data_IF_844613106474
#
_entry.id   IF_844613106474
#
_cell.length_a   1.000
_cell.length_b   1.000
_cell.length_c   1.000
_cell.angle_alpha   90.00
_cell.angle_beta   90.00
_cell.angle_gamma   90.00
#
_symmetry.space_group_name_H-M   'P 1'
#
loop_
_entity.id
_entity.type
_entity.pdbx_description
1 polymer ?
#
# COMPACT_ATOMS: atom_id res chain seq x y z
N UNK A 1 2.07 -24.05 71.22
CA UNK A 1 2.84 -25.41 72.30
C UNK A 1 3.77 -26.17 71.67
N UNK A 2 4.60 -25.93 71.57
CA UNK A 2 6.13 -27.14 71.76
C UNK A 2 6.21 -28.00 71.00
N UNK A 3 7.32 -27.13 70.31
CA UNK A 3 9.11 -28.03 70.26
C UNK A 3 9.44 -29.17 70.45
N UNK A 4 9.99 -29.73 69.52
CA UNK A 4 11.92 -30.57 70.27
C UNK A 4 12.23 -31.08 68.93
N UNK A 5 13.58 -30.67 68.26
CA UNK A 5 14.65 -30.26 68.82
C UNK A 5 15.29 -32.11 69.03
N UNK A 6 16.10 -32.66 67.86
CA UNK A 6 17.63 -33.08 68.23
C UNK A 6 17.95 -33.51 67.29
N UNK A 7 19.29 -32.96 66.19
CA UNK A 7 20.77 -32.90 66.28
C UNK A 7 20.91 -34.40 66.99
N UNK A 8 22.30 -35.08 66.31
CA UNK A 8 23.57 -36.06 67.07
C UNK A 8 24.52 -36.51 65.34
N UNK A 9 25.51 -35.83 64.78
CA UNK A 9 26.82 -35.97 65.24
C UNK A 9 26.97 -36.76 64.29
N UNK A 10 28.06 -36.53 63.20
CA UNK A 10 29.43 -36.89 63.38
C UNK A 10 30.02 -38.34 62.77
N UNK A 11 30.55 -38.75 61.81
CA UNK A 11 31.77 -39.59 61.79
C UNK A 11 32.73 -39.45 60.22
N UNK A 12 33.95 -38.85 60.61
CA UNK A 12 34.90 -38.93 59.50
C UNK A 12 35.19 -40.47 58.76
N UNK A 13 35.26 -40.29 57.75
CA UNK A 13 35.94 -41.19 56.68
C UNK A 13 37.13 -40.53 55.17
N UNK A 14 38.41 -40.31 55.77
CA UNK A 14 39.17 -40.17 54.87
C UNK A 14 39.39 -41.41 53.98
N UNK A 15 39.14 -41.08 52.66
CA UNK A 15 39.89 -41.74 52.02
C UNK A 15 40.62 -41.08 50.57
N UNK A 16 41.67 -40.84 50.35
CA UNK A 16 42.90 -39.95 49.54
C UNK A 16 42.56 -41.34 48.89
N UNK A 17 41.89 -40.76 47.24
CA UNK A 17 42.06 -41.73 46.21
C UNK A 17 43.06 -40.17 45.02
N UNK A 18 44.12 -40.34 45.01
CA UNK A 18 45.20 -39.86 43.62
C UNK A 18 44.75 -40.30 42.74
N UNK A 19 43.65 -39.65 41.89
CA UNK A 19 43.17 -40.17 40.41
C UNK A 19 43.98 -38.74 39.50
N UNK A 20 44.72 -39.07 38.41
CA UNK A 20 45.67 -38.41 37.85
C UNK A 20 44.59 -37.86 37.19
N UNK A 21 44.83 -36.22 37.11
CA UNK A 21 44.25 -35.25 36.04
C UNK A 21 44.86 -34.90 35.16
N UNK A 22 44.12 -36.05 33.84
CA UNK A 22 44.87 -36.01 32.68
C UNK A 22 43.99 -34.62 32.68
N UNK A 23 44.79 -33.88 31.86
CA UNK A 23 44.54 -32.50 31.06
C UNK A 23 44.08 -32.62 29.84
N UNK A 24 42.56 -33.02 29.49
CA UNK A 24 41.61 -32.90 28.74
C UNK A 24 41.51 -31.33 28.17
N UNK A 25 42.66 -30.92 27.31
CA UNK A 25 42.06 -29.56 26.46
C UNK A 25 40.45 -29.27 26.32
N UNK A 26 40.50 -28.28 27.05
CA UNK A 26 38.86 -27.73 26.84
C UNK A 26 39.16 -27.32 25.25
N UNK A 27 38.69 -27.91 24.28
CA UNK A 27 38.20 -27.21 22.84
C UNK A 27 37.30 -26.21 23.37
N UNK A 28 37.66 -24.48 23.23
CA UNK A 28 36.67 -23.70 23.15
C UNK A 28 36.13 -24.26 22.35
N UNK A 29 34.69 -24.68 22.36
CA UNK A 29 33.42 -24.78 21.35
C UNK A 29 33.31 -22.62 21.29
N UNK A 30 34.27 -22.65 20.24
CA UNK A 30 33.61 -21.05 19.31
C UNK A 30 32.11 -21.43 19.43
N UNK A 31 31.16 -20.46 19.70
CA UNK A 31 30.13 -20.44 19.58
C UNK A 31 30.41 -20.20 17.98
N UNK A 32 29.97 -20.70 16.99
CA UNK A 32 29.45 -20.20 15.72
C UNK A 32 28.14 -19.13 16.20
N UNK A 33 28.89 -17.70 15.49
CA UNK A 33 28.08 -16.44 15.59
C UNK A 33 26.76 -17.30 14.46
N UNK A 34 25.46 -17.23 15.63
CA UNK A 34 24.43 -17.97 15.28
C UNK A 34 23.77 -16.83 14.86
N UNK A 35 23.71 -16.50 13.52
CA UNK A 35 23.30 -15.33 12.49
C UNK A 35 21.94 -15.55 12.31
N UNK A 36 21.27 -14.15 13.07
CA UNK A 36 20.26 -14.06 13.35
C UNK A 36 19.32 -14.01 12.13
N UNK A 37 18.83 -14.87 11.38
CA UNK A 37 18.18 -14.89 10.09
C UNK A 37 17.11 -13.31 9.89
N UNK A 38 16.51 -12.85 11.20
CA UNK A 38 15.80 -11.52 10.62
C UNK A 38 16.65 -10.51 10.45
N UNK A 39 18.04 -10.68 10.99
CA UNK A 39 19.00 -9.45 10.98
C UNK A 39 19.40 -9.72 9.15
N UNK A 40 19.61 -10.77 8.95
CA UNK A 40 19.77 -11.36 7.32
C UNK A 40 19.26 -10.85 6.47
N UNK A 41 17.49 -11.01 6.85
CA UNK A 41 16.32 -10.79 6.04
C UNK A 41 16.30 -9.10 5.78
N UNK A 42 16.46 -8.39 6.81
CA UNK A 42 16.87 -7.28 7.17
C UNK A 42 18.06 -6.17 5.74
N UNK A 43 18.89 -7.09 6.27
CA UNK A 43 20.25 -6.87 5.11
C UNK A 43 20.12 -7.13 3.93
N UNK A 44 19.72 -7.98 3.71
CA UNK A 44 19.12 -8.56 1.98
C UNK A 44 18.59 -7.71 1.56
N UNK A 45 17.41 -7.75 2.19
CA UNK A 45 16.17 -6.38 1.76
C UNK A 45 17.16 -4.74 1.48
N UNK A 46 17.50 -4.53 2.63
CA UNK A 46 18.23 -3.19 2.25
C UNK A 46 19.06 -3.05 1.17
N UNK A 47 20.46 -3.70 1.05
CA UNK A 47 20.85 -4.53 -0.19
C UNK A 47 20.36 -4.44 -1.56
N UNK A 48 19.23 -5.02 -1.74
CA UNK A 48 19.05 -4.40 -2.96
C UNK A 48 18.78 -3.47 -3.51
N UNK A 49 19.03 -2.86 -4.35
CA UNK A 49 18.96 -2.02 -5.36
C UNK A 49 17.85 -1.47 -5.77
N UNK A 50 17.03 -0.31 -5.98
CA UNK A 50 15.57 0.10 -6.51
C UNK A 50 16.00 -0.15 -7.70
N UNK A 51 15.09 -0.30 -8.83
CA UNK A 51 15.05 -0.85 -10.18
C UNK A 51 15.49 0.98 -10.91
N UNK A 52 14.68 1.94 -10.23
CA UNK A 52 15.28 3.28 -11.05
C UNK A 52 16.23 3.93 -10.68
N UNK A 53 17.21 3.42 -9.72
CA UNK A 53 19.10 3.71 -9.65
C UNK A 53 19.01 2.51 -11.21
N UNK A 54 19.04 1.77 -11.73
CA UNK A 54 19.37 1.06 -12.78
C UNK A 54 19.19 2.39 -14.14
N UNK A 55 18.29 3.08 -13.98
CA UNK A 55 18.04 4.33 -15.11
C UNK A 55 19.73 4.98 -15.61
N UNK A 56 19.96 5.16 -16.46
CA UNK A 56 21.06 6.12 -16.88
C UNK A 56 20.93 7.54 -16.29
N UNK A 57 20.17 8.73 -16.44
CA UNK A 57 20.04 9.93 -16.03
C UNK A 57 18.80 10.06 -15.05
N UNK A 58 18.80 9.16 -14.43
CA UNK A 58 17.57 9.03 -13.27
C UNK A 58 18.57 9.38 -11.60
N UNK A 59 18.02 10.15 -10.86
CA UNK A 59 18.37 10.26 -9.89
C UNK A 59 18.52 9.09 -8.70
N UNK A 60 20.23 8.76 -8.22
CA UNK A 60 19.93 7.66 -7.64
C UNK A 60 18.98 7.98 -5.73
N UNK A 61 18.07 7.05 -6.20
CA UNK A 61 17.09 6.67 -4.54
C UNK A 61 17.94 6.21 -3.64
N UNK A 62 17.21 6.02 -2.55
CA UNK A 62 17.61 5.70 -0.96
C UNK A 62 18.12 4.08 -1.27
N UNK A 63 18.31 3.38 -0.56
CA UNK A 63 18.37 2.02 0.15
C UNK A 63 16.85 1.81 1.28
N UNK A 64 16.33 0.87 1.20
CA UNK A 64 15.21 0.68 2.11
C UNK A 64 14.89 -0.47 2.79
N UNK A 65 14.74 -0.62 3.76
CA UNK A 65 14.48 -1.87 4.28
C UNK A 65 12.78 -2.82 3.68
N UNK A 66 12.04 -1.73 3.04
CA UNK A 66 11.04 -2.64 2.36
C UNK A 66 11.34 -3.67 1.60
N UNK A 67 10.69 -5.17 1.26
CA UNK A 67 11.32 -5.66 0.01
C UNK A 67 10.53 -5.20 -1.18
N UNK A 68 9.44 -4.55 -1.23
CA UNK A 68 9.09 -3.74 -2.25
C UNK A 68 9.01 -2.37 -1.90
N UNK A 69 9.10 -1.68 -2.87
CA UNK A 69 8.72 -0.07 -2.32
C UNK A 69 8.14 0.72 -3.88
N UNK A 70 7.45 1.73 -3.55
CA UNK A 70 7.20 2.22 -4.54
C UNK A 70 7.02 4.15 -4.43
N UNK A 71 7.35 5.03 -4.79
CA UNK A 71 6.81 6.29 -4.41
C UNK A 71 5.96 7.03 -6.33
N UNK A 72 5.07 7.14 -6.24
CA UNK A 72 4.07 7.89 -7.14
C UNK A 72 3.61 9.50 -7.24
N UNK A 73 3.56 10.10 -7.97
CA UNK A 73 3.20 10.76 -8.14
C UNK A 73 1.26 10.63 -8.18
N UNK A 74 0.54 10.98 -7.46
CA UNK A 74 -0.78 10.65 -7.56
C UNK A 74 -1.57 10.83 -8.58
N UNK A 75 -1.22 12.32 -9.33
CA UNK A 75 -2.37 13.00 -10.64
C UNK A 75 -1.45 12.59 -11.74
N UNK A 76 -0.11 12.56 -11.84
CA UNK A 76 0.19 12.27 -13.10
C UNK A 76 0.81 10.94 -13.47
N UNK A 77 0.21 10.10 -12.14
CA UNK A 77 0.76 8.24 -12.41
C UNK A 77 2.11 8.30 -12.55
N UNK A 78 3.02 9.00 -12.27
CA UNK A 78 4.74 9.28 -12.47
C UNK A 78 5.23 8.45 -11.28
N UNK A 79 5.71 7.08 -11.78
CA UNK A 79 6.07 6.40 -10.52
C UNK A 79 8.46 7.26 -10.50
N UNK A 80 8.16 7.56 -9.49
CA UNK A 80 9.14 8.24 -9.25
C UNK A 80 10.53 7.53 -8.48
N UNK A 81 10.04 6.53 -7.87
CA UNK A 81 11.03 5.69 -7.01
C UNK A 81 10.61 4.12 -7.11
N UNK A 82 11.02 3.23 -7.48
CA UNK A 82 10.67 1.68 -7.54
C UNK A 82 11.49 0.61 -7.36
N UNK A 83 11.22 -0.28 -6.44
CA UNK A 83 12.13 -1.69 -5.90
C UNK A 83 11.07 -2.40 -5.67
N UNK A 84 10.95 -3.29 -6.50
CA UNK A 84 10.25 -4.75 -7.45
C UNK A 84 9.17 -4.17 -6.85
N UNK A 85 8.59 -3.72 -7.54
CA UNK A 85 7.34 -2.18 -7.76
C UNK A 85 6.26 -3.43 -8.12
N UNK A 86 6.24 -4.88 -8.55
CA UNK A 86 5.45 -5.95 -9.13
C UNK A 86 5.51 -6.81 -8.16
N UNK A 87 6.60 -7.27 -7.13
CA UNK A 87 6.45 -8.47 -6.66
C UNK A 87 5.31 -8.97 -5.90
N UNK A 88 4.51 -9.91 -5.65
CA UNK A 88 3.27 -10.13 -5.04
C UNK A 88 3.91 -10.29 -3.52
N UNK A 89 2.91 -9.61 -2.66
CA UNK A 89 3.44 -9.66 -1.45
C UNK A 89 2.13 -9.80 -0.69
N UNK A 90 1.84 -10.18 0.61
CA UNK A 90 0.55 -9.82 1.35
C UNK A 90 0.31 -8.58 1.89
N UNK A 91 -1.16 -8.39 2.02
CA UNK A 91 -1.41 -6.56 2.04
C UNK A 91 -1.24 -6.45 3.32
N UNK A 92 -1.77 -6.82 4.39
CA UNK A 92 -2.16 -7.47 5.59
C UNK A 92 -3.59 -5.81 5.49
N UNK A 93 -3.66 -5.26 6.55
CA UNK A 93 -4.75 -4.27 6.72
C UNK A 93 -4.90 -3.28 5.56
N UNK A 94 -3.84 -2.80 4.74
CA UNK A 94 -3.42 -1.60 3.98
C UNK A 94 -5.23 -2.45 2.81
N UNK A 95 -5.28 -3.75 2.57
CA UNK A 95 -6.49 -3.97 2.20
C UNK A 95 -7.92 -2.75 1.94
N UNK A 96 -7.88 -2.42 3.64
CA UNK A 96 -9.14 -1.88 3.79
C UNK A 96 -8.93 -0.11 2.93
N UNK A 97 -7.87 0.17 1.78
CA UNK A 97 -8.13 1.24 1.28
C UNK A 97 -8.99 0.78 0.12
N UNK A 98 -8.84 -0.33 -0.21
CA UNK A 98 -9.79 -0.66 -1.70
C UNK A 98 -11.17 -1.03 -0.93
N UNK A 99 -11.30 -1.40 0.16
CA UNK A 99 -12.47 -1.64 0.65
C UNK A 99 -13.43 0.03 0.98
N UNK A 100 -12.37 0.85 1.37
CA UNK A 100 -12.95 2.36 1.35
C UNK A 100 -13.31 2.89 0.17
N UNK A 101 -12.65 2.51 -1.35
CA UNK A 101 -12.93 2.91 -2.22
C UNK A 101 -14.01 2.47 -2.74
N UNK A 102 -14.05 0.92 -2.44
CA UNK A 102 -15.70 0.23 -3.03
C UNK A 102 -16.90 0.82 -2.18
N UNK A 103 -16.63 1.34 -1.17
CA UNK A 103 -17.50 1.95 -0.60
C UNK A 103 -17.71 3.31 -0.74
N UNK A 104 -16.63 4.22 -0.48
CA UNK A 104 -17.29 5.04 -0.83
C UNK A 104 -18.08 5.95 -2.32
N UNK A 105 -17.65 4.63 -3.33
CA UNK A 105 -18.00 4.82 -5.11
C UNK A 105 -19.53 4.27 -4.95
N UNK A 106 -20.03 3.07 -3.57
CA UNK A 106 -21.33 2.54 -3.73
C UNK A 106 -22.29 2.95 -2.68
N UNK A 107 -22.00 3.78 -1.47
CA UNK A 107 -22.60 4.35 0.09
C UNK A 107 -22.74 5.26 -0.02
N UNK A 108 -23.81 5.89 0.50
CA UNK A 108 -23.76 7.50 1.30
C UNK A 108 -23.01 7.23 2.69
N UNK A 109 -22.54 8.52 2.87
CA UNK A 109 -22.16 8.92 4.56
C UNK A 109 -23.33 8.21 5.43
N UNK A 110 -24.43 8.43 5.53
CA UNK A 110 -25.81 7.93 6.56
C UNK A 110 -26.34 6.85 6.07
N UNK A 111 -25.47 5.97 5.32
CA UNK A 111 -26.11 4.65 5.00
C UNK A 111 -25.86 3.58 6.44
N UNK A 112 -26.53 2.59 6.37
CA UNK A 112 -26.35 1.78 7.83
C UNK A 112 -24.91 0.89 7.55
N UNK A 113 -24.52 0.62 8.41
CA UNK A 113 -23.74 -0.55 8.79
C UNK A 113 -24.00 -1.57 9.88
N UNK A 114 -24.90 -2.24 9.24
CA UNK A 114 -24.97 -3.45 10.21
C UNK A 114 -24.17 -4.44 10.33
N UNK A 115 -24.22 -4.77 11.54
CA UNK A 115 -23.11 -5.87 12.18
C UNK A 115 -23.86 -7.20 12.43
N UNK A 116 -23.54 -8.20 11.51
CA UNK A 116 -24.12 -9.36 11.65
C UNK A 116 -23.39 -10.19 12.67
N UNK A 117 -24.00 -11.54 12.96
CA UNK A 117 -22.54 -12.26 13.72
C UNK A 117 -21.92 -12.89 12.93
N UNK A 118 -21.94 -13.32 11.38
CA UNK A 118 -20.70 -13.72 11.03
C UNK A 118 -19.52 -12.27 10.63
N UNK A 119 -20.34 -11.01 10.85
CA UNK A 119 -19.15 -9.99 10.47
C UNK A 119 -18.49 -9.73 12.23
N UNK A 120 -18.68 -10.55 13.32
CA UNK A 120 -17.81 -10.51 14.29
C UNK A 120 -17.43 -11.94 14.94
N UNK A 121 -18.12 -12.77 14.62
CA UNK A 121 -17.75 -14.01 14.80
C UNK A 121 -15.87 -14.66 14.78
N UNK A 122 -15.45 -14.05 13.57
CA UNK A 122 -14.64 -14.50 13.03
C UNK A 122 -13.22 -14.24 13.73
N UNK A 123 -13.36 -13.07 14.71
CA UNK A 123 -12.46 -12.05 15.23
C UNK A 123 -11.88 -13.17 16.27
N UNK A 124 -10.15 -13.41 16.28
CA UNK A 124 -9.19 -14.08 17.29
C UNK A 124 -8.93 -12.97 17.81
N UNK A 125 -8.24 -13.61 19.45
CA UNK A 125 -7.63 -12.93 20.42
C UNK A 125 -6.51 -11.77 19.33
N UNK A 126 -6.35 -10.57 19.70
CA UNK A 126 -5.20 -9.62 19.08
C UNK A 126 -5.64 -8.99 17.64
N UNK A 127 -6.68 -9.61 16.89
CA UNK A 127 -7.49 -8.71 15.95
C UNK A 127 -7.54 -7.48 16.34
N UNK A 128 -7.26 -6.64 15.38
CA UNK A 128 -7.85 -5.70 15.59
C UNK A 128 -9.11 -5.40 15.48
N UNK A 129 -10.10 -4.40 16.53
CA UNK A 129 -11.09 -4.54 16.62
C UNK A 129 -11.50 -2.95 17.63
N UNK A 130 -12.56 -2.67 17.37
CA UNK A 130 -13.34 -1.57 18.13
C UNK A 130 -14.47 -1.96 18.97
N UNK A 131 -14.65 -3.26 19.07
CA UNK A 131 -15.36 -4.51 19.78
C UNK A 131 -17.22 -4.21 19.56
N UNK A 132 -17.32 -3.75 18.38
CA UNK A 132 -18.89 -4.06 18.05
C UNK A 132 -19.54 -5.14 17.99
N UNK A 133 -20.97 -5.51 18.15
CA UNK A 133 -21.60 -6.71 18.85
C UNK A 133 -22.41 -6.97 17.80
N UNK A 134 -23.34 -8.07 17.52
CA UNK A 134 -23.92 -8.51 16.49
C UNK A 134 -25.61 -7.87 17.18
N UNK A 135 -25.69 -6.98 16.06
CA UNK A 135 -27.42 -6.35 16.42
C UNK A 135 -26.68 -5.25 16.10
N UNK A 136 -25.54 -4.63 16.30
CA UNK A 136 -25.51 -3.04 16.20
C UNK A 136 -25.57 -2.24 14.79
N UNK A 137 -25.25 -1.30 14.75
CA UNK A 137 -25.74 -0.32 13.54
C UNK A 137 -24.83 1.02 13.94
N UNK A 138 -23.98 1.14 12.49
CA UNK A 138 -23.35 2.40 12.75
C UNK A 138 -23.56 3.13 11.06
N UNK A 139 -23.82 4.49 11.64
CA UNK A 139 -23.32 5.20 10.06
C UNK A 139 -22.05 4.67 9.32
N UNK A 140 -22.20 5.11 8.06
CA UNK A 140 -21.07 4.72 7.16
C UNK A 140 -19.96 5.63 7.63
N UNK A 141 -20.46 6.59 7.55
CA UNK A 141 -18.83 7.48 8.71
C UNK A 141 -18.31 7.14 9.41
N UNK A 142 -18.82 6.58 10.28
CA UNK A 142 -18.57 5.88 11.73
C UNK A 142 -17.91 5.21 11.21
N UNK A 143 -18.45 4.05 10.99
CA UNK A 143 -17.71 2.80 10.34
C UNK A 143 -16.24 2.88 9.48
N UNK A 144 -16.30 3.95 8.37
CA UNK A 144 -14.99 4.41 7.54
C UNK A 144 -13.82 5.05 8.73
N UNK A 145 -14.26 5.41 9.87
CA UNK A 145 -13.35 6.17 10.70
C UNK A 145 -13.35 4.77 11.57
N UNK A 146 -13.72 3.65 11.85
CA UNK A 146 -13.30 2.96 12.89
C UNK A 146 -12.12 1.25 12.37
N UNK A 147 -12.76 1.38 10.96
CA UNK A 147 -12.05 0.77 9.70
C UNK A 147 -10.78 1.71 9.25
N UNK A 148 -10.74 2.54 9.18
CA UNK A 148 -9.38 3.48 8.68
C UNK A 148 -8.73 3.73 10.02
N UNK A 149 -8.69 4.34 10.77
CA UNK A 149 -7.73 4.58 12.29
C UNK A 149 -7.83 3.37 13.04
N UNK A 150 -8.63 2.44 13.67
CA UNK A 150 -8.43 1.47 14.35
C UNK A 150 -8.29 0.40 13.54
N UNK A 151 -8.11 0.28 12.14
CA UNK A 151 -8.29 -0.86 11.49
C UNK A 151 -9.23 -1.98 11.78
N UNK A 152 -10.19 -1.55 12.63
CA UNK A 152 -10.93 -2.79 12.56
C UNK A 152 -11.23 -3.71 11.79
N UNK A 153 -11.33 -4.86 12.10
CA UNK A 153 -11.41 -6.28 10.98
C UNK A 153 -12.67 -6.29 10.44
N UNK A 154 -13.91 -6.88 12.20
CA UNK A 154 -15.32 -6.95 12.03
C UNK A 154 -15.96 -5.50 11.23
N UNK A 155 -15.37 -4.27 11.45
CA UNK A 155 -16.13 -3.27 10.64
C UNK A 155 -15.85 -3.28 9.00
N UNK A 156 -14.81 -3.73 8.70
CA UNK A 156 -14.46 -3.92 7.10
C UNK A 156 -15.63 -4.98 6.67
N UNK A 157 -15.67 -6.06 7.37
CA UNK A 157 -16.61 -7.37 6.99
C UNK A 157 -17.93 -6.89 6.88
N UNK A 158 -18.71 -5.34 8.07
CA UNK A 158 -19.52 -5.38 8.39
C UNK A 158 -19.91 -4.34 7.14
N UNK A 159 -19.26 -3.10 6.67
CA UNK A 159 -19.26 -2.41 5.40
C UNK A 159 -19.02 -3.19 4.07
N UNK A 160 -18.38 -4.74 4.25
CA UNK A 160 -18.31 -5.20 2.50
C UNK A 160 -19.74 -5.79 2.70
N UNK A 161 -20.32 -6.23 3.80
CA UNK A 161 -21.59 -7.20 3.78
C UNK A 161 -23.01 -5.67 3.79
N UNK A 162 -23.06 -5.41 4.07
CA UNK A 162 -23.86 -4.09 3.75
C UNK A 162 -23.85 -3.23 2.75
N UNK A 163 -22.86 -3.27 1.89
CA UNK A 163 -22.75 -2.04 0.66
C UNK A 163 -22.70 -3.36 -0.45
N UNK A 164 -22.46 -4.77 -0.42
CA UNK A 164 -22.84 -6.17 -1.27
C UNK A 164 -24.18 -6.21 -1.49
N UNK A 165 -24.77 -5.92 0.29
CA UNK A 165 -26.64 -5.86 -0.06
C UNK A 165 -26.84 -5.13 -0.69
N UNK A 166 -26.87 -3.49 -0.71
CA UNK A 166 -27.07 -2.64 -1.15
C UNK A 166 -26.63 -2.26 -2.89
N UNK A 167 -26.16 -3.24 -2.96
CA UNK A 167 -25.49 -3.81 -4.32
C UNK A 167 -26.33 -4.92 -5.39
N UNK A 168 -26.91 -5.84 -4.14
CA UNK A 168 -28.05 -6.86 -4.28
C UNK A 168 -27.63 -7.80 -4.55
N UNK A 169 -26.50 -7.98 -3.81
CA UNK A 169 -26.13 -9.68 -3.11
C UNK A 169 -25.78 -9.68 -1.58
N UNK A 170 -24.53 -9.86 -1.23
CA UNK A 170 -23.67 -9.64 -0.34
C UNK A 170 -22.50 -9.74 0.28
N UNK A 171 -21.37 -10.06 1.20
CA UNK A 171 -20.30 -10.18 1.25
C UNK A 171 -19.70 -9.95 -0.26
N UNK A 172 -19.59 -11.32 -0.50
CA UNK A 172 -19.17 -11.80 -2.02
C UNK A 172 -19.34 -11.39 -2.94
N UNK A 173 -20.70 -10.37 -3.35
CA UNK A 173 -20.31 -9.24 -4.05
C UNK A 173 -19.62 -8.11 -4.12
N UNK A 174 -19.35 -7.81 -2.88
CA UNK A 174 -18.74 -6.54 -2.19
C UNK A 174 -16.73 -7.41 -3.05
N UNK A 175 -16.54 -8.50 -2.62
CA UNK A 175 -15.73 -9.06 -2.62
C UNK A 175 -15.07 -9.16 -3.93
N UNK A 176 -16.22 -9.62 -4.74
CA UNK A 176 -16.45 -9.51 -6.59
C UNK A 176 -15.79 -8.24 -7.09
N UNK A 177 -16.85 -7.30 -6.58
CA UNK A 177 -16.64 -5.42 -7.43
C UNK A 177 -14.74 -5.23 -6.62
N UNK A 178 -14.41 -5.25 -5.09
CA UNK A 178 -13.31 -5.16 -5.14
C UNK A 178 -11.81 -5.73 -6.53
N UNK A 179 -11.72 -6.59 -6.74
CA UNK A 179 -11.59 -7.39 -7.77
C UNK A 179 -11.58 -6.86 -9.12
N UNK A 180 -12.30 -6.29 -9.78
CA UNK A 180 -13.15 -5.44 -10.80
C UNK A 180 -12.94 -4.13 -10.94
N UNK A 181 -12.82 -3.73 -9.58
CA UNK A 181 -12.58 -2.36 -9.40
C UNK A 181 -10.92 -1.87 -9.76
N UNK A 182 -10.05 -3.11 -8.98
CA UNK A 182 -8.52 -3.03 -9.20
C UNK A 182 -8.26 -3.46 -10.56
N UNK A 183 -9.44 -4.34 -11.33
CA UNK A 183 -9.08 -4.49 -12.78
C UNK A 183 -9.09 -3.16 -13.54
N UNK A 184 -10.04 -2.23 -13.25
CA UNK A 184 -10.79 -1.13 -13.96
C UNK A 184 -9.69 -0.01 -13.58
N UNK A 185 -8.75 0.02 -12.20
CA UNK A 185 -7.85 0.35 -12.04
C UNK A 185 -6.14 0.38 -12.86
N UNK A 186 -6.15 -0.72 -13.59
CA UNK A 186 -4.91 -1.29 -14.23
C UNK A 186 -3.99 -2.20 -13.29
N UNK A 187 -4.53 -2.58 -12.04
CA UNK A 187 -4.00 -3.55 -12.03
C UNK A 187 -3.66 -5.08 -12.11
N UNK A 188 -2.47 -5.71 -12.11
CA UNK A 188 -2.08 -6.47 -12.98
C UNK A 188 -1.58 -7.43 -12.00
N UNK A 189 -0.98 -7.60 -10.64
CA UNK A 189 -0.52 -8.13 -9.78
C UNK A 189 -1.32 -8.31 -8.69
N UNK A 190 -2.77 -8.62 -8.30
CA UNK A 190 -3.71 -8.51 -7.12
C UNK A 190 -4.85 -9.00 -7.17
N UNK A 191 -4.88 -9.60 -5.89
CA UNK A 191 -6.51 -10.97 -5.51
C UNK A 191 -6.77 -10.64 -4.46
N UNK A 192 -7.84 -10.24 -4.38
CA UNK A 192 -8.56 -9.87 -2.80
C UNK A 192 -9.70 -11.62 -2.73
N UNK A 193 -9.11 -11.53 -1.37
CA UNK A 193 -10.65 -12.62 -0.93
C UNK A 193 -11.16 -12.09 -0.18
N UNK A 194 -10.78 -11.13 1.17
CA UNK A 194 -11.48 -10.29 1.67
C UNK A 194 -11.46 -8.84 2.31
N UNK A 195 -12.09 -8.61 2.76
CA UNK A 195 -12.22 -6.71 3.21
C UNK A 195 -11.39 -6.36 3.91
N UNK A 196 -11.10 -6.99 4.96
CA UNK A 196 -10.25 -6.69 6.29
C UNK A 196 -8.65 -6.79 6.10
N UNK A 197 -7.86 -7.78 5.18
CA UNK A 197 -6.63 -7.72 5.23
C UNK A 197 -5.96 -8.89 6.16
N UNK A 198 -6.97 -9.70 6.72
CA UNK A 198 -6.55 -10.63 7.13
C UNK A 198 -5.71 -12.28 6.39
N UNK A 199 -4.71 -12.78 6.60
CA UNK A 199 -4.06 -13.52 5.77
C UNK A 199 -4.98 -14.66 5.03
N UNK A 200 -4.82 -15.12 3.81
CA UNK A 200 -4.91 -15.94 2.85
C UNK A 200 -4.05 -15.94 1.83
N UNK A 201 -3.84 -17.12 1.48
CA UNK A 201 -2.54 -17.06 0.51
C UNK A 201 -2.84 -16.74 -0.56
N UNK A 202 -4.01 -16.90 -0.93
CA UNK A 202 -5.06 -15.95 -2.03
C UNK A 202 -5.47 -14.47 -2.66
N UNK A 203 -4.74 -13.84 -1.06
CA UNK A 203 -4.84 -12.79 -0.47
C UNK A 203 -3.89 -11.63 -0.86
N UNK A 204 -3.27 -11.24 -2.07
CA UNK A 204 -1.99 -10.68 -2.77
C UNK A 204 -2.28 -9.26 -3.01
N UNK A 205 -0.88 -8.57 -3.41
CA UNK A 205 -1.10 -7.02 -4.25
C UNK A 205 0.74 -7.11 -4.01
N UNK A 206 0.80 -6.25 -5.16
CA UNK A 206 2.04 -5.13 -5.53
C UNK A 206 1.81 -3.88 -4.75
N UNK A 207 3.63 -3.45 -4.71
CA UNK A 207 3.35 -1.82 -4.42
C UNK A 207 2.81 -1.58 -5.50
N UNK A 208 3.25 -1.84 -7.04
CA UNK A 208 2.22 -0.71 -7.90
C UNK A 208 0.99 -0.68 -7.72
N UNK A 209 0.33 -1.83 -7.79
CA UNK A 209 -1.36 -2.10 -7.45
C UNK A 209 -1.67 -1.23 -6.55
N UNK A 210 -0.94 -1.38 -5.09
CA UNK A 210 -1.73 -0.74 -4.16
C UNK A 210 -1.60 1.38 -4.22
N UNK A 211 -0.35 1.54 -5.00
CA UNK A 211 -0.45 3.05 -5.54
C UNK A 211 -1.16 3.29 -6.44
N UNK A 212 -1.99 2.64 -7.36
CA UNK A 212 -2.86 3.11 -8.00
C UNK A 212 -3.97 2.95 -7.22
N UNK A 213 -4.38 1.94 -6.17
CA UNK A 213 -5.69 1.89 -5.16
C UNK A 213 -5.63 3.19 -4.63
N UNK A 214 -4.76 3.49 -3.82
CA UNK A 214 -4.41 4.60 -2.74
C UNK A 214 -4.59 5.67 -3.39
N UNK A 215 -3.80 6.27 -4.74
CA UNK A 215 -4.11 7.11 -5.67
C UNK A 215 -5.64 7.38 -5.65
N UNK A 216 -6.72 6.35 -6.29
CA UNK A 216 -7.81 6.71 -6.07
C UNK A 216 -8.81 6.65 -5.62
N UNK A 217 -8.74 5.92 -4.05
CA UNK A 217 -9.30 6.38 -3.08
C UNK A 217 -8.06 7.60 -2.48
N UNK A 218 -7.68 8.16 -2.74
CA UNK A 218 -7.28 9.74 -2.28
C UNK A 218 -8.00 10.64 -2.88
N UNK A 219 -8.61 10.30 -3.96
CA UNK A 219 -9.64 11.04 -4.73
C UNK A 219 -11.11 11.96 -4.00
N UNK A 220 -11.63 10.86 -2.77
CA UNK A 220 -12.78 11.18 -2.13
C UNK A 220 -12.45 11.98 -0.70
N UNK A 221 -13.03 12.98 -0.77
CA UNK A 221 -12.60 14.45 0.08
C UNK A 221 -12.95 13.54 1.53
N UNK A 222 -14.04 12.92 1.57
CA UNK A 222 -14.09 12.08 3.30
C UNK A 222 -13.25 11.01 3.62
N UNK A 223 -12.62 10.42 2.26
CA UNK A 223 -11.38 9.49 2.86
C UNK A 223 -9.80 10.51 3.10
N UNK A 224 -9.93 11.21 2.85
CA UNK A 224 -9.10 12.40 3.08
C UNK A 224 -9.33 13.08 5.04
N UNK A 225 -10.41 13.26 4.87
CA UNK A 225 -11.10 13.77 6.31
C UNK A 225 -10.83 12.58 7.34
N UNK A 226 -10.85 11.51 6.95
CA UNK A 226 -11.15 10.33 7.53
C UNK A 226 -9.20 9.99 7.86
N UNK A 227 -8.63 9.95 6.79
CA UNK A 227 -7.55 9.52 7.24
C UNK A 227 -6.55 10.66 7.97
N UNK A 228 -6.64 11.90 8.12
CA UNK A 228 -5.47 12.98 8.65
C UNK A 228 -6.47 12.92 9.95
N UNK A 229 -7.48 12.37 10.31
CA UNK A 229 -7.90 12.64 11.62
C UNK A 229 -7.24 11.64 12.58
N UNK A 230 -7.28 12.34 13.97
CA UNK A 230 -6.31 11.86 14.81
C UNK A 230 -6.45 11.02 16.00
N UNK A 231 -7.93 11.41 15.82
CA UNK A 231 -8.80 11.06 17.11
C UNK A 231 -9.98 10.87 16.67
N UNK A 232 -11.16 9.99 17.11
CA UNK A 232 -12.63 9.98 16.70
C UNK A 232 -13.51 9.61 17.88
N UNK A 233 -14.31 9.58 17.83
CA UNK A 233 -15.17 9.14 19.43
C UNK A 233 -16.45 8.61 18.42
N UNK A 234 -16.96 7.30 18.68
CA UNK A 234 -18.17 7.23 17.99
C UNK A 234 -19.29 7.12 19.25
N UNK A 235 -20.56 7.69 19.05
CA UNK A 235 -21.56 7.96 19.68
C UNK A 235 -21.99 6.68 20.03
N UNK A 236 -22.80 6.41 21.08
CA UNK A 236 -23.59 5.54 21.80
C UNK A 236 -24.47 4.79 20.33
N UNK A 237 -24.35 3.14 19.98
CA UNK A 237 -24.87 3.22 19.39
C UNK A 237 -26.69 2.61 20.11
N UNK A 238 -27.40 1.83 18.94
CA UNK A 238 -28.60 0.89 19.42
C UNK A 238 -28.31 0.04 19.93
N UNK A 239 -27.41 0.12 20.58
CA UNK A 239 -26.98 -1.84 21.44
C UNK A 239 -26.57 -1.21 22.69
N UNK A 240 -25.43 -0.72 22.50
CA UNK A 240 -24.40 0.15 23.17
C UNK A 240 -24.98 1.31 23.79
N UNK A 241 -24.25 1.78 25.40
CA UNK A 241 -24.75 3.36 25.52
C UNK A 241 -23.41 3.94 25.47
N UNK A 242 -22.18 2.66 25.94
CA UNK A 242 -21.04 3.60 26.05
C UNK A 242 -20.18 4.26 24.65
N UNK A 243 -19.51 5.49 24.35
CA UNK A 243 -18.72 5.82 23.54
C UNK A 243 -17.76 4.83 23.03
N UNK A 244 -16.84 4.77 21.95
CA UNK A 244 -15.95 4.32 21.23
C UNK A 244 -14.98 5.72 21.14
N UNK A 245 -13.57 5.19 22.07
CA UNK A 245 -12.64 6.61 21.29
C UNK A 245 -11.47 5.95 21.31
N UNK A 246 -10.98 6.29 19.79
CA UNK A 246 -10.09 5.32 19.33
C UNK A 246 -8.85 6.55 18.69
N UNK A 247 -7.81 6.09 18.28
CA UNK A 247 -6.65 7.02 17.89
C UNK A 247 -5.72 6.39 16.14
N UNK A 248 -5.82 7.11 15.41
CA UNK A 248 -4.68 6.86 13.98
C UNK A 248 -3.69 6.07 14.69
N UNK A 249 -3.39 4.88 13.96
CA UNK A 249 -2.32 4.41 14.08
C UNK A 249 -1.00 4.52 13.08
N UNK A 250 -1.03 5.60 12.58
CA UNK A 250 -0.21 5.99 11.24
C UNK A 250 0.47 7.15 12.38
N UNK A 251 1.57 6.84 12.49
CA UNK A 251 3.11 6.99 13.81
C UNK A 251 3.15 8.52 13.15
N UNK A 252 3.45 8.91 11.40
CA UNK A 252 3.81 9.71 10.65
C UNK A 252 3.26 11.18 10.98
N UNK A 253 1.60 11.29 11.50
CA UNK A 253 1.01 11.77 11.77
C UNK A 253 0.93 12.96 13.28
N UNK A 254 1.59 12.15 14.00
CA UNK A 254 1.72 13.02 15.12
C UNK A 254 2.97 13.60 15.59
N UNK A 255 2.49 15.23 15.67
CA UNK A 255 3.95 16.07 16.14
C UNK A 255 4.35 15.95 17.46
N UNK A 256 5.53 15.85 17.75
CA UNK A 256 6.40 15.48 18.70
C UNK A 256 7.15 14.12 18.68
N UNK A 257 6.43 13.62 18.11
CA UNK A 257 7.13 11.49 17.89
C UNK A 257 8.61 11.80 16.96
N UNK A 258 9.06 10.96 17.31
CA UNK A 258 10.41 10.58 15.88
C UNK A 258 9.93 10.32 14.71
N UNK A 259 8.64 9.71 14.30
CA UNK A 259 8.21 9.55 13.26
C UNK A 259 7.23 10.76 13.05
N UNK A 260 7.17 11.30 12.97
CA UNK A 260 6.54 12.97 12.55
C UNK A 260 7.35 13.28 11.37
N UNK A 261 6.50 13.31 10.27
CA UNK A 261 7.04 14.08 9.21
C UNK A 261 5.73 15.05 8.84
N UNK A 262 6.08 16.16 8.60
CA UNK A 262 5.30 17.29 8.18
C UNK A 262 4.40 16.99 7.01
N UNK A 263 5.35 16.57 5.52
CA UNK A 263 4.45 16.53 4.91
C UNK A 263 3.38 15.17 4.17
N UNK A 264 3.54 14.35 6.10
CA UNK A 264 2.46 12.90 5.88
C UNK A 264 0.86 13.97 6.20
N UNK A 265 0.27 13.65 4.92
CA UNK A 265 -1.36 13.72 5.35
C UNK A 265 -1.91 12.64 5.41
N UNK A 266 -1.74 11.95 5.50
CA UNK A 266 -2.77 10.45 5.95
C UNK A 266 -1.87 8.95 5.33
N UNK A 267 -2.81 8.02 5.71
CA UNK A 267 -2.01 6.98 5.11
C UNK A 267 -2.87 5.66 5.96
N UNK A 268 -2.69 4.46 5.81
CA UNK A 268 -2.95 2.91 6.64
C UNK A 268 -1.78 2.27 6.58
N UNK A 269 -1.45 2.09 7.83
CA UNK A 269 -0.75 1.08 7.97
C UNK A 269 -0.94 -0.86 8.17
N UNK A 270 -0.48 -1.26 7.80
CA UNK A 270 -1.20 -2.67 7.94
C UNK A 270 0.31 -4.08 8.69
N UNK A 271 -0.20 -5.10 9.55
CA UNK A 271 0.74 -6.10 9.78
C UNK A 271 0.15 -7.13 9.97
N UNK A 272 0.44 -8.23 9.24
CA UNK A 272 0.19 -9.67 10.29
C UNK A 272 1.28 -10.19 10.01
N UNK A 273 1.38 -11.85 10.48
CA UNK A 273 2.97 -12.57 10.62
C UNK A 273 3.34 -12.98 9.20
N UNK A 274 2.56 -13.09 8.15
CA UNK A 274 2.70 -13.85 7.33
C UNK A 274 3.95 -12.27 6.02
N UNK A 275 2.65 -11.32 6.43
CA UNK A 275 2.90 -9.42 5.42
C UNK A 275 4.11 -9.37 6.15
N UNK A 276 4.32 -9.03 7.36
CA UNK A 276 5.20 -8.16 8.47
C UNK A 276 4.52 -6.74 8.36
N UNK A 277 5.35 -5.90 8.38
CA UNK A 277 4.80 -4.29 8.52
C UNK A 277 4.39 -4.03 6.77
N UNK A 278 3.70 -3.29 6.61
CA UNK A 278 3.20 -2.65 5.30
C UNK A 278 2.65 -0.99 6.01
N UNK A 279 2.74 -0.09 4.69
CA UNK A 279 2.39 1.03 4.63
C UNK A 279 2.18 1.69 3.75
N UNK A 280 0.75 2.13 3.68
CA UNK A 280 0.64 3.66 2.64
C UNK A 280 0.90 4.65 3.14
N UNK A 281 0.96 5.81 2.82
CA UNK A 281 1.11 6.99 3.20
C UNK A 281 1.22 7.91 2.10
N UNK A 282 0.68 8.89 2.18
CA UNK A 282 0.11 10.21 1.19
C UNK A 282 0.88 11.23 1.82
N UNK A 283 1.54 11.73 1.02
CA UNK A 283 2.67 13.39 0.97
C UNK A 283 2.38 14.69 0.43
N UNK A 284 2.14 15.19 0.94
CA UNK A 284 1.83 16.90 0.01
C UNK A 284 2.78 18.09 0.44
N UNK A 285 3.92 17.86 -0.19
CA UNK A 285 4.68 19.25 -0.13
C UNK A 285 4.26 20.66 -0.36
N UNK A 286 3.05 20.57 -0.93
CA UNK A 286 2.57 21.96 -1.60
C UNK A 286 2.74 21.86 -3.29
N UNK A 287 3.92 21.38 -3.84
CA UNK A 287 4.05 20.88 -5.04
C UNK A 287 3.27 19.20 -5.88
N UNK A 288 4.21 18.32 -5.03
CA UNK A 288 3.91 17.15 -5.46
C UNK A 288 2.96 16.77 -4.23
N UNK A 289 2.01 15.76 -4.43
CA UNK A 289 1.29 14.76 -4.33
C UNK A 289 1.42 13.74 -4.36
N UNK A 290 1.85 12.69 -3.89
CA UNK A 290 2.59 11.20 -3.47
C UNK A 290 2.13 10.30 -2.85
N UNK A 291 1.71 9.68 -3.55
CA UNK A 291 1.51 8.16 -2.83
C UNK A 291 3.06 7.09 -2.55
N UNK A 292 3.22 6.41 -1.33
CA UNK A 292 4.39 6.21 -0.88
C UNK A 292 3.58 4.63 -0.46
N UNK A 293 4.03 3.55 -0.80
CA UNK A 293 3.82 2.37 -0.32
C UNK A 293 4.89 1.19 -0.01
N UNK A 294 5.06 0.73 1.39
CA UNK A 294 5.86 -0.16 1.63
C UNK A 294 5.38 -1.17 1.94
N UNK A 295 5.83 -3.00 1.13
CA UNK A 295 5.33 -4.12 1.69
C UNK A 295 6.77 -4.45 1.78
N UNK A 296 6.00 -5.59 3.46
CA UNK A 296 7.09 -6.98 3.62
C UNK A 296 8.57 -6.20 4.17
N UNK A 297 8.27 -5.38 5.22
CA UNK A 297 9.36 -4.34 5.99
C UNK A 297 9.36 -5.01 7.75
N UNK A 298 10.55 -5.40 8.07
CA UNK A 298 10.56 -5.70 9.35
C UNK A 298 10.33 -4.45 10.57
N UNK A 299 8.94 -4.67 11.53
CA UNK A 299 9.09 -3.50 12.14
C UNK A 299 8.78 -2.28 11.83
N UNK A 300 9.40 -1.34 12.74
CA UNK A 300 9.73 0.66 12.27
C UNK A 300 9.88 1.13 11.45
N UNK A 301 10.79 0.06 10.46
CA UNK A 301 11.48 0.54 9.33
C UNK A 301 10.61 0.97 8.24
N UNK A 302 9.01 0.94 8.30
CA UNK A 302 8.51 1.47 7.36
C UNK A 302 8.50 3.13 7.47
N UNK A 303 8.75 3.57 8.27
CA UNK A 303 8.33 5.22 8.31
C UNK A 303 9.77 5.62 7.76
N UNK A 304 10.86 5.54 8.72
CA UNK A 304 12.27 5.93 8.06
C UNK A 304 12.19 5.66 6.42
N UNK A 305 12.20 4.58 5.94
CA UNK A 305 12.04 4.12 4.49
C UNK A 305 11.16 4.97 3.88
N UNK A 306 9.59 5.57 4.27
CA UNK A 306 8.49 6.27 3.96
C UNK A 306 9.49 7.93 3.71
N UNK A 307 10.01 8.30 4.98
CA UNK A 307 10.42 9.47 4.86
C UNK A 307 11.63 9.62 4.05
N UNK A 308 12.68 8.97 4.02
CA UNK A 308 13.54 8.59 2.67
C UNK A 308 13.53 8.88 1.43
N UNK A 309 12.20 7.96 0.77
CA UNK A 309 11.91 8.04 -0.39
C UNK A 309 11.61 9.57 -0.63
N UNK A 310 10.51 9.80 -0.05
CA UNK A 310 9.68 11.43 0.19
C UNK A 310 10.83 12.60 0.23
N UNK A 311 11.71 12.56 0.93
CA UNK A 311 12.76 13.53 1.05
C UNK A 311 13.87 13.33 -0.59
N UNK A 312 13.91 12.16 -0.94
CA UNK A 312 14.65 12.00 -2.29
C UNK A 312 13.82 12.08 -3.25
N UNK A 313 12.28 11.93 -3.67
CA UNK A 313 11.59 12.90 -4.41
C UNK A 313 11.20 14.09 -4.39
N UNK A 314 10.97 14.87 -3.34
CA UNK A 314 10.92 16.20 -3.34
C UNK A 314 11.74 17.52 -3.45
N UNK A 315 13.22 16.46 -3.66
CA UNK A 315 14.68 17.52 -3.57
C UNK A 315 15.13 16.52 -4.85
N UNK A 316 14.77 15.99 -5.70
CA UNK A 316 15.31 15.53 -7.26
C UNK A 316 14.38 15.77 -8.23
N UNK A 317 13.05 15.86 -7.81
CA UNK A 317 11.91 16.15 -8.93
C UNK A 317 11.05 17.71 -9.72
N UNK A 318 10.70 17.71 -10.61
CA UNK A 318 10.01 19.01 -10.73
C UNK A 318 8.66 18.56 -11.78
N UNK A 319 7.83 19.61 -11.00
CA UNK A 319 6.55 19.59 -12.59
C UNK A 319 6.96 20.27 -13.68
N UNK A 320 6.14 19.71 -14.36
CA UNK A 320 6.15 20.52 -15.80
C UNK A 320 4.85 20.68 -16.90
N UNK A 321 4.15 21.52 -16.51
CA UNK A 321 3.15 21.61 -16.70
C UNK A 321 2.89 21.50 -18.19
N UNK A 322 1.77 20.83 -19.13
CA UNK A 322 1.77 20.76 -20.56
C UNK A 322 0.84 21.64 -20.91
N UNK A 323 1.47 23.16 -21.57
CA UNK A 323 0.24 23.73 -22.88
C UNK A 323 -0.08 22.82 -24.43
N UNK A 324 -0.73 23.33 -25.00
CA UNK A 324 -1.52 22.97 -26.21
C UNK A 324 -0.20 22.80 -27.13
N UNK A 325 1.09 23.39 -27.06
CA UNK A 325 1.63 23.34 -27.83
C UNK A 325 2.61 22.19 -27.55
N UNK A 326 2.65 21.20 -26.60
CA UNK A 326 3.62 20.07 -25.74
C UNK A 326 2.74 18.92 -26.17
N UNK A 327 1.29 19.01 -26.50
CA UNK A 327 0.53 17.96 -26.95
C UNK A 327 0.92 17.06 -28.50
N UNK A 328 1.34 15.94 -28.39
CA UNK A 328 1.55 15.13 -28.93
C UNK A 328 0.47 15.49 -30.90
N UNK A 329 0.77 15.14 -32.09
CA UNK A 329 -0.01 14.87 -32.76
C UNK A 329 -1.71 14.27 -32.91
N UNK A 330 -2.35 14.68 -32.99
CA UNK A 330 -3.66 13.85 -33.05
C UNK A 330 -4.31 13.85 -31.52
N UNK A 331 -3.50 14.61 -30.61
CA UNK A 331 -4.06 14.98 -29.60
C UNK A 331 -4.83 16.48 -29.76
N UNK A 332 -6.48 16.27 -29.41
CA UNK A 332 -7.26 17.50 -29.99
C UNK A 332 -7.52 18.49 -27.97
N UNK A 333 -7.37 17.25 -27.05
CA UNK A 333 -7.88 17.66 -25.97
C UNK A 333 -7.02 16.84 -24.57
N UNK A 334 -6.31 17.16 -23.07
CA UNK A 334 -6.26 16.54 -22.32
C UNK A 334 -7.27 16.74 -20.80
N UNK A 335 -7.10 17.00 -19.79
CA UNK A 335 -7.79 16.77 -18.60
C UNK A 335 -7.01 18.54 -18.41
N UNK A 336 -7.71 19.10 -17.36
CA UNK A 336 -7.41 20.84 -17.65
C UNK A 336 -5.80 20.34 -15.94
N UNK A 337 -5.70 20.91 -15.75
CA UNK A 337 -4.17 21.18 -15.14
C UNK A 337 -3.01 20.05 -14.99
N UNK A 338 -3.06 19.66 -17.22
CA UNK A 338 -2.15 17.90 -16.97
C UNK A 338 -0.83 18.51 -17.02
N UNK A 339 0.42 17.50 -16.30
CA UNK A 339 1.81 17.85 -16.14
C UNK A 339 2.11 16.62 -16.21
N UNK A 340 3.69 16.73 -16.57
CA UNK A 340 4.42 15.47 -16.14
C UNK A 340 5.20 15.76 -14.78
N UNK A 341 5.86 14.71 -14.13
CA UNK A 341 7.24 15.34 -13.07
C UNK A 341 8.27 14.11 -13.90
N UNK A 342 9.22 14.86 -13.59
CA UNK A 342 10.87 14.43 -14.22
C UNK A 342 11.89 15.15 -13.37
N UNK A 343 12.94 14.33 -13.24
CA UNK A 343 13.94 15.29 -12.57
C UNK A 343 14.46 16.61 -12.93
N UNK A 344 14.99 16.99 -11.99
CA UNK A 344 15.08 18.15 -11.94
C UNK A 344 15.91 19.11 -13.37
N UNK A 345 16.73 18.32 -13.78
CA UNK A 345 17.99 18.56 -14.88
C UNK A 345 16.96 17.49 -16.00
N UNK A 346 15.93 17.41 -16.37
CA UNK A 346 15.26 16.95 -17.51
C UNK A 346 14.21 18.29 -18.02
N UNK A 347 14.24 18.05 -19.15
CA UNK A 347 13.93 19.20 -19.78
C UNK A 347 12.55 18.03 -20.29
N UNK A 348 11.57 19.18 -21.29
CA UNK A 348 10.17 18.22 -21.89
C UNK A 348 10.56 17.52 -23.18
N UNK A 349 11.69 17.86 -23.98
CA UNK A 349 11.78 17.61 -25.25
C UNK A 349 12.97 16.38 -25.21
N UNK A 350 12.91 15.94 -24.09
CA UNK A 350 13.49 14.85 -23.70
C UNK A 350 12.71 13.99 -23.66
N UNK A 351 11.66 13.78 -23.32
CA UNK A 351 10.36 13.12 -22.71
C UNK A 351 9.97 12.40 -24.16
N UNK A 352 9.82 11.00 -24.24
CA UNK A 352 8.56 10.36 -25.24
C UNK A 352 7.54 10.29 -24.68
N UNK A 353 6.47 10.71 -25.82
CA UNK A 353 5.05 9.99 -25.77
C UNK A 353 4.47 9.45 -26.51
N UNK A 354 3.54 8.25 -25.85
CA UNK A 354 2.78 7.37 -26.66
C UNK A 354 1.17 7.52 -26.44
N UNK A 355 0.87 7.16 -27.17
CA UNK A 355 -1.15 7.16 -27.24
C UNK A 355 -1.58 5.47 -28.09
N UNK A 356 -2.39 5.67 -26.60
CA UNK A 356 -2.89 4.66 -26.77
C UNK A 356 -4.84 4.40 -26.92
N UNK A 357 -5.31 4.72 -28.34
CA UNK A 357 -6.94 4.59 -28.26
C UNK A 357 -7.77 4.03 -27.72
N UNK A 358 -8.60 4.29 -26.98
CA UNK A 358 -9.86 3.16 -26.22
C UNK A 358 -10.18 2.54 -27.48
N UNK A 359 -10.49 2.65 -28.59
CA UNK A 359 -11.38 2.05 -29.74
C UNK A 359 -10.28 2.28 -31.09
N UNK A 360 -9.10 1.12 -31.60
CA UNK A 360 -8.92 1.43 -32.99
C UNK A 360 -9.39 2.02 -33.79
N UNK A 361 -11.20 1.71 -34.02
CA UNK A 361 -11.35 2.01 -35.13
C UNK A 361 -12.25 3.29 -35.38
N UNK A 362 -11.68 3.99 -34.12
CA UNK A 362 -12.10 5.47 -33.71
C UNK A 362 -13.66 6.13 -33.24
N UNK A 363 -14.42 4.73 -33.02
CA UNK A 363 -15.76 4.78 -32.65
C UNK A 363 -15.74 5.57 -30.90
N UNK A 364 -14.90 5.61 -30.23
CA UNK A 364 -14.51 6.55 -29.23
C UNK A 364 -13.19 7.21 -29.71
N UNK A 365 -13.23 8.24 -29.35
CA UNK A 365 -12.01 9.51 -29.52
C UNK A 365 -11.38 9.19 -28.27
N UNK A 366 -11.48 8.65 -27.18
CA UNK A 366 -10.69 8.31 -25.98
C UNK A 366 -9.46 7.39 -26.50
N UNK A 367 -8.43 7.91 -25.56
CA UNK A 367 -7.20 6.87 -25.34
C UNK A 367 -6.83 7.79 -24.34
N UNK A 368 -5.62 7.27 -23.80
CA UNK A 368 -4.43 7.27 -23.23
C UNK A 368 -3.38 7.57 -23.57
N UNK A 369 -2.68 8.83 -23.27
CA UNK A 369 -1.38 9.48 -23.25
C UNK A 369 -0.39 8.92 -22.15
N UNK A 370 0.58 8.34 -22.75
CA UNK A 370 1.49 8.03 -21.47
C UNK A 370 3.21 8.72 -21.95
N UNK A 371 3.64 9.40 -21.10
CA UNK A 371 4.69 10.20 -21.14
C UNK A 371 5.80 9.25 -20.17
N UNK A 372 6.73 9.06 -20.93
CA UNK A 372 8.33 8.48 -20.52
C UNK A 372 9.23 9.09 -20.88
N UNK A 373 10.47 8.90 -19.47
CA UNK A 373 11.77 9.47 -19.69
C UNK A 373 12.70 7.45 -19.39
N UNK A 374 13.62 7.76 -20.20
CA UNK A 374 14.54 6.43 -19.75
C UNK A 374 13.46 4.81 -19.49
N UNK A 375 12.69 5.36 -20.48
CA UNK A 375 11.63 3.73 -19.96
C UNK A 375 10.92 4.07 -19.20
N UNK A 376 10.88 4.99 -18.11
CA UNK A 376 9.96 5.30 -16.62
C UNK A 376 8.93 6.42 -17.18
N UNK A 377 7.63 5.85 -16.53
CA UNK A 377 6.74 6.44 -16.86
C UNK A 377 6.74 7.75 -15.70
N UNK A 378 6.94 9.11 -16.92
CA UNK A 378 6.61 10.21 -15.40
C UNK A 378 5.27 11.31 -16.18
N UNK A 379 4.58 10.43 -16.66
CA UNK A 379 2.88 11.48 -16.75
C UNK A 379 1.99 10.57 -17.55
N UNK A 380 0.94 10.46 -17.07
CA UNK A 380 -0.29 9.78 -17.52
C UNK A 380 -1.50 10.64 -18.15
N UNK A 381 -2.10 10.86 -19.03
CA UNK A 381 -3.30 11.31 -19.02
C UNK A 381 -4.65 10.85 -20.02
N UNK A 382 -5.58 11.04 -19.73
CA UNK A 382 -6.55 10.55 -20.43
C UNK A 382 -6.58 11.98 -21.32
N UNK A 383 -6.92 11.81 -22.83
CA UNK A 383 -6.71 12.86 -23.97
C UNK A 383 -8.06 12.18 -25.19
N UNK A 384 -8.71 13.25 -25.70
CA UNK A 384 -9.53 13.64 -26.76
C UNK A 384 -8.76 13.28 -28.03
N UNK A 385 -8.72 12.72 -28.81
CA UNK A 385 -8.05 12.38 -29.89
C UNK A 385 -9.07 12.97 -30.94
N UNK A 386 -8.20 13.38 -32.24
CA UNK A 386 -8.79 14.13 -33.23
C UNK A 386 -8.81 12.87 -34.12
N UNK A 387 -9.67 13.45 -35.21
CA UNK A 387 -10.39 12.48 -36.26
C UNK A 387 -9.28 11.80 -37.19
N UNK A 388 -8.00 13.09 -37.56
CA UNK A 388 -6.74 12.75 -37.87
C UNK A 388 -6.13 11.64 -37.90
N UNK A 389 -5.82 11.38 -36.65
CA UNK A 389 -5.04 10.20 -35.65
C UNK A 389 -5.75 8.77 -36.16
N UNK A 390 -6.90 8.87 -36.40
CA UNK A 390 -7.47 7.37 -36.56
C UNK A 390 -7.19 7.21 -38.08
N UNK A 391 -7.11 8.30 -39.26
CA UNK A 391 -6.88 8.46 -41.03
C UNK A 391 -5.53 7.78 -41.01
N UNK A 392 -4.63 8.30 -40.71
CA UNK A 392 -2.99 8.08 -41.15
C UNK A 392 -2.58 6.27 -40.08
N UNK A 393 -3.33 6.14 -38.86
CA UNK A 393 -2.46 4.95 -38.12
C UNK A 393 -3.29 3.94 -39.27
N UNK A 394 -4.38 4.24 -39.58
CA UNK A 394 -5.86 2.96 -40.87
C UNK A 394 -4.74 2.73 -41.90
N UNK A 395 -4.26 4.09 -42.73
CA UNK A 395 -3.28 3.67 -44.11
C UNK A 395 -1.96 2.67 -43.68
N UNK A 396 -1.10 2.71 -42.46
CA UNK A 396 -0.17 2.08 -42.56
C UNK A 396 -0.20 0.34 -42.85
N UNK A 397 -1.81 0.28 -42.43
CA UNK A 397 -2.36 -1.51 -42.35
C UNK A 397 -2.83 -2.18 -43.35
N UNK A 398 -2.86 -0.82 -44.47
CA UNK A 398 -3.41 -1.24 -45.80
C UNK A 398 -2.02 -1.74 -46.52
N UNK A 399 -0.63 -1.42 -46.43
CA UNK A 399 0.23 -1.44 -46.67
C UNK A 399 1.06 -2.89 -47.20
N UNK A 400 1.21 -3.58 -45.65
CA UNK A 400 1.24 -4.71 -46.07
C UNK A 400 0.72 -6.32 -46.12
N UNK A 401 -0.60 -5.90 -46.62
CA UNK A 401 -1.20 -7.17 -47.07
C UNK A 401 -1.71 -7.09 -48.91
N UNK A 402 -0.50 -6.65 -49.43
CA UNK A 402 -0.74 -6.82 -51.06
C UNK A 402 0.93 -7.00 -51.28
N UNK A 403 1.62 -7.68 -50.65
CA UNK A 403 2.89 -8.30 -51.02
C UNK A 403 2.76 -10.09 -50.98
N UNK A 404 1.77 -10.25 -50.55
CA UNK A 404 1.88 -11.97 -50.38
C UNK A 404 1.32 -12.86 -51.31
N UNK A 405 0.20 -12.06 -52.02
CA UNK A 405 -0.86 -12.93 -53.11
C UNK A 405 -0.16 -12.60 -55.13
N UNK A 406 1.44 -12.68 -55.19
CA UNK A 406 1.75 -13.05 -55.88
C UNK A 406 3.45 -13.89 -55.70
N UNK A 407 3.19 -15.27 -56.05
CA UNK A 407 3.90 -16.07 -55.91
C UNK A 407 3.30 -17.59 -56.24
#
# INVERSE_FOLDING_TARGET
MREYRNRICSAVLAAVCVIGTALIPSRAVHAEDVVDPIAVQKQAAYDAVPETNGLENWPQGPHVYANSAIVMEMNSGAILYGKKINDKHYPASITKLLTALVALENADPDDEVYFSEDSVSFLEYGDASIGMRPGEILSMNDALYGMLLASANEVSYAIAESVGKKMGGGFETFIQKMNERCEELGCTGSHWTNANGLHDENHYTTAHDMALIGSAVYQFDKFREVTQTLNYTIPPTNLVNEERVFQQYHQMLYDGTDTFYEPCVGGKTGYTDQALSTLVSYLDNGELQLVSVNLKTHGVHVYPDTKNMAEYVFNNFKKIPLEGKDLPKGVKETEEDTYIVVPKNVEFQDVKAEIVPEDKRGKSKKGTLTYTYDGQTVGVSEVVLKDSYFQTNTAGTKTEKNETDQK
#
